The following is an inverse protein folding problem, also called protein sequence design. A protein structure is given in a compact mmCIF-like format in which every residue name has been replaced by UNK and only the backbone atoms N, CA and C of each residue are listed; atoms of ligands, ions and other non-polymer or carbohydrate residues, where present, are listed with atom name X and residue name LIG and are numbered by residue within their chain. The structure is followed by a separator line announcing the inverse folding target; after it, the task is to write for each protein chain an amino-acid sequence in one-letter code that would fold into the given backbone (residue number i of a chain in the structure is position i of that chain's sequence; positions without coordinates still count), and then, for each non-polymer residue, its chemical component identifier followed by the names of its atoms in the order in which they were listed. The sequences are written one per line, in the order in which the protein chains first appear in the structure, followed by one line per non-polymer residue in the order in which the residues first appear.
data_IF_558408045251
#
_entry.id   IF_558408045251
#
_cell.length_a   1.000
_cell.length_b   1.000
_cell.length_c   1.000
_cell.angle_alpha   90.00
_cell.angle_beta   90.00
_cell.angle_gamma   90.00
#
_symmetry.space_group_name_H-M   'P 1'
#
loop_
_entity.id
_entity.type
_entity.pdbx_description
1 polymer ?
#
# COMPACT_ATOMS: atom_id res chain seq x y z
N UNK A 1 -28.13 -20.34 24.67
CA UNK A 1 -27.24 -19.20 23.60
C UNK A 1 -27.62 -18.49 23.01
N UNK A 2 -27.22 -17.06 23.04
CA UNK A 2 -27.66 -16.19 21.97
C UNK A 2 -27.10 -16.14 20.51
N UNK A 3 -27.27 -16.59 19.51
CA UNK A 3 -26.66 -16.42 18.27
C UNK A 3 -25.74 -14.91 18.12
N UNK A 4 -24.74 -15.02 17.81
CA UNK A 4 -24.00 -13.66 17.80
C UNK A 4 -24.52 -13.16 16.64
N UNK A 5 -25.31 -11.98 16.65
CA UNK A 5 -26.09 -11.18 15.85
C UNK A 5 -24.91 -10.56 14.21
N UNK A 6 -25.03 -11.42 13.49
CA UNK A 6 -23.89 -10.64 12.59
C UNK A 6 -24.78 -9.94 11.56
N UNK A 7 -23.98 -8.45 12.14
CA UNK A 7 -24.19 -7.12 11.38
C UNK A 7 -23.24 -7.23 9.95
N UNK A 8 -24.13 -7.47 9.14
CA UNK A 8 -23.76 -7.48 7.36
C UNK A 8 -23.66 -6.61 6.78
N UNK A 9 -23.50 -5.05 7.62
CA UNK A 9 -22.64 -4.23 7.40
C UNK A 9 -21.21 -4.21 7.16
N UNK A 10 -20.62 -4.99 7.91
CA UNK A 10 -19.55 -4.77 7.48
C UNK A 10 -18.96 -6.02 7.04
N UNK A 11 -17.98 -5.54 6.06
CA UNK A 11 -16.78 -6.24 5.22
C UNK A 11 -15.86 -7.31 5.79
N UNK A 12 -15.98 -8.17 5.69
CA UNK A 12 -15.00 -9.26 6.42
C UNK A 12 -14.32 -9.75 5.30
N UNK A 13 -13.21 -9.70 5.61
CA UNK A 13 -11.74 -10.30 5.33
C UNK A 13 -11.22 -11.44 5.35
N UNK A 14 -10.79 -12.80 4.06
CA UNK A 14 -10.46 -13.74 5.03
C UNK A 14 -9.01 -13.76 4.87
N UNK A 15 -8.44 -13.82 6.92
CA UNK A 15 -6.63 -14.03 7.15
C UNK A 15 -6.35 -15.77 6.36
N UNK A 16 -5.73 -15.80 5.15
CA UNK A 16 -5.35 -17.28 5.32
C UNK A 16 -4.00 -17.92 6.45
N UNK A 17 -3.40 -17.17 6.86
CA UNK A 17 -2.54 -17.10 8.06
C UNK A 17 -3.21 -17.80 9.18
N UNK A 18 -4.39 -16.58 9.63
CA UNK A 18 -4.76 -17.14 10.96
C UNK A 18 -5.85 -18.13 10.78
N UNK A 19 -6.17 -18.65 9.23
CA UNK A 19 -7.46 -18.95 8.77
C UNK A 19 -8.81 -18.54 9.27
N UNK A 20 -8.91 -17.24 9.81
CA UNK A 20 -10.30 -16.66 10.34
C UNK A 20 -10.78 -15.40 9.54
N UNK A 21 -12.11 -14.90 9.55
CA UNK A 21 -12.51 -13.52 8.90
C UNK A 21 -12.59 -12.59 9.77
N UNK A 22 -11.77 -11.37 9.62
CA UNK A 22 -11.66 -10.54 9.87
C UNK A 22 -12.25 -9.16 9.42
N UNK A 23 -12.11 -7.84 10.55
CA UNK A 23 -13.10 -6.87 9.67
C UNK A 23 -11.90 -5.44 9.89
N UNK A 24 -10.81 -5.89 10.63
CA UNK A 24 -9.63 -5.08 11.13
C UNK A 24 -8.66 -5.39 9.94
N UNK A 25 -8.72 -4.94 8.97
CA UNK A 25 -7.55 -5.13 7.50
C UNK A 25 -7.02 -3.42 7.43
N UNK A 26 -5.87 -3.46 7.38
CA UNK A 26 -4.82 -2.15 7.38
C UNK A 26 -4.53 -2.33 5.90
N UNK A 27 -4.33 -1.57 4.69
CA UNK A 27 -3.52 -1.27 3.74
C UNK A 27 -2.13 -1.01 4.48
N UNK A 28 -1.30 -1.94 3.36
CA UNK A 28 0.22 -1.71 3.68
C UNK A 28 1.23 -1.76 2.27
N UNK A 29 2.71 -1.39 2.05
CA UNK A 29 3.08 -0.94 1.18
C UNK A 29 3.93 -2.63 0.46
N UNK A 30 3.69 -2.42 -0.75
CA UNK A 30 4.55 -3.60 -1.28
C UNK A 30 4.91 -2.70 -2.71
N UNK A 31 5.96 -1.82 -2.97
CA UNK A 31 6.21 -0.79 -3.41
C UNK A 31 7.68 -1.77 -5.17
N UNK A 32 7.32 -1.86 -6.27
CA UNK A 32 8.71 -1.82 -7.01
C UNK A 32 9.09 -0.62 -7.39
N UNK A 33 10.37 -0.53 -6.98
CA UNK A 33 11.33 0.40 -7.26
C UNK A 33 11.99 0.47 -8.34
N UNK A 34 12.11 1.06 -9.46
CA UNK A 34 13.52 0.86 -10.43
C UNK A 34 14.37 2.66 -10.37
N UNK A 35 15.33 2.12 -9.78
CA UNK A 35 16.76 3.31 -9.71
C UNK A 35 17.68 3.20 -10.52
N UNK A 36 18.02 3.88 -11.06
CA UNK A 36 19.04 4.11 -12.25
C UNK A 36 20.39 4.98 -11.60
N UNK A 37 21.14 4.15 -11.82
CA UNK A 37 22.65 5.04 -11.56
C UNK A 37 23.28 5.33 -12.95
N UNK A 38 24.62 5.55 -12.84
CA UNK A 38 25.49 6.08 -13.60
C UNK A 38 26.46 4.96 -14.29
N UNK A 39 25.97 3.07 -13.56
CA UNK A 39 26.42 2.36 -13.80
C UNK A 39 25.41 1.29 -14.58
N UNK A 40 24.05 1.44 -14.28
CA UNK A 40 23.19 0.60 -15.23
C UNK A 40 21.44 0.99 -14.15
N UNK A 41 21.24 0.18 -13.94
CA UNK A 41 19.31 -0.25 -13.25
C UNK A 41 19.79 -1.08 -12.37
N UNK A 42 18.31 -1.06 -11.15
CA UNK A 42 18.46 -2.18 -10.26
C UNK A 42 16.88 -1.85 -10.02
N UNK A 43 15.97 -3.26 -10.08
CA UNK A 43 14.75 -3.14 -9.14
C UNK A 43 14.80 -3.54 -7.83
N UNK A 44 13.70 -2.91 -7.00
CA UNK A 44 13.67 -3.06 -5.20
C UNK A 44 12.64 -3.15 -5.40
N UNK A 45 12.51 -3.71 -4.39
CA UNK A 45 11.03 -4.12 -3.62
C UNK A 45 10.94 -3.80 -2.41
N UNK A 46 10.19 -2.88 -1.90
CA UNK A 46 10.60 -1.90 -0.62
C UNK A 46 9.22 -2.69 -0.41
N UNK A 47 9.47 -3.00 1.30
CA UNK A 47 7.81 -3.42 2.22
C UNK A 47 7.89 -2.05 3.00
N UNK A 48 6.64 -2.10 3.79
CA UNK A 48 5.96 -1.61 4.02
C UNK A 48 6.49 -0.34 5.08
N UNK A 49 7.88 -0.44 5.88
CA UNK A 49 8.53 0.21 6.88
C UNK A 49 9.21 0.89 6.13
N UNK A 50 9.84 0.63 4.67
CA UNK A 50 10.86 1.56 4.10
C UNK A 50 9.99 1.73 2.60
N UNK A 51 9.40 2.31 2.29
CA UNK A 51 8.13 2.64 1.28
C UNK A 51 8.14 3.92 2.33
N UNK A 52 7.33 3.41 3.48
CA UNK A 52 6.78 4.94 4.06
C UNK A 52 7.74 5.68 4.31
N UNK A 53 8.81 5.11 4.44
CA UNK A 53 10.12 6.28 4.34
C UNK A 53 10.88 7.31 3.01
N UNK A 54 10.21 6.36 2.18
CA UNK A 54 11.05 7.03 0.75
C UNK A 54 9.21 7.62 0.30
N UNK A 55 8.03 7.50 0.48
CA UNK A 55 6.78 7.85 0.29
C UNK A 55 6.34 8.75 0.86
N UNK A 56 6.95 8.85 2.16
CA UNK A 56 6.76 9.91 3.53
C UNK A 56 4.85 10.08 3.65
N UNK A 57 4.31 8.72 3.67
CA UNK A 57 3.01 8.97 4.08
C UNK A 57 3.06 7.50 4.35
N UNK A 58 2.07 6.57 4.97
CA UNK A 58 1.39 5.30 5.38
C UNK A 58 0.33 4.61 4.08
N UNK A 59 0.56 3.60 3.98
CA UNK A 59 -0.57 3.20 2.66
C UNK A 59 -2.10 3.53 3.22
N UNK A 60 -2.14 3.72 4.11
CA UNK A 60 -3.92 4.01 4.39
C UNK A 60 -4.13 5.63 4.48
N UNK A 61 -3.22 6.28 4.79
CA UNK A 61 -3.31 7.65 3.97
C UNK A 61 -3.11 7.89 2.77
N UNK A 62 -2.99 6.89 2.15
CA UNK A 62 -2.77 6.96 0.88
C UNK A 62 -3.96 6.64 0.02
N UNK A 63 -4.64 5.22 0.35
CA UNK A 63 -5.86 4.73 -0.24
C UNK A 63 -6.69 5.59 0.47
N UNK A 64 -6.55 6.19 1.42
CA UNK A 64 -7.77 7.31 1.74
C UNK A 64 -8.20 8.01 1.53
N UNK A 65 -7.04 8.95 0.58
CA UNK A 65 -6.92 10.16 -0.26
C UNK A 65 -7.73 9.76 -1.81
N UNK A 66 -7.31 8.46 -1.93
CA UNK A 66 -7.05 7.85 -3.49
C UNK A 66 -8.75 6.98 -4.05
N UNK A 67 -9.25 7.70 -5.34
CA UNK A 67 -10.95 7.50 -5.46
C UNK A 67 -10.06 6.23 -6.45
N UNK A 68 -10.65 4.77 -5.94
CA UNK A 68 -10.70 3.81 -7.17
C UNK A 68 -10.88 3.53 -8.21
N UNK A 69 -11.75 4.78 -8.88
CA UNK A 69 -12.57 5.50 -10.38
C UNK A 69 -11.41 6.10 -10.83
N UNK A 70 -9.81 5.65 -11.14
CA UNK A 70 -9.18 6.88 -11.68
C UNK A 70 -8.11 5.79 -12.31
N UNK A 71 -7.68 6.22 -13.83
CA UNK A 71 -6.66 5.07 -14.58
C UNK A 71 -6.02 4.89 -14.12
N UNK A 72 -5.59 3.42 -14.63
CA UNK A 72 -4.43 3.04 -13.39
C UNK A 72 -3.43 3.72 -14.13
N UNK A 73 -2.79 4.31 -15.13
CA UNK A 73 -2.12 4.80 -15.28
C UNK A 73 -1.62 6.06 -14.48
N UNK A 74 -2.47 6.30 -13.79
CA UNK A 74 -2.82 8.05 -12.77
C UNK A 74 -2.31 7.33 -11.40
N UNK A 75 -0.96 7.78 -11.18
CA UNK A 75 -0.06 7.67 -10.03
C UNK A 75 -0.77 8.55 -9.46
N UNK A 76 -1.19 8.12 -7.86
CA UNK A 76 -1.30 8.83 -6.68
C UNK A 76 -0.19 10.28 -6.57
N UNK A 77 -0.42 11.50 -6.08
CA UNK A 77 0.74 12.59 -6.44
C UNK A 77 1.90 12.39 -5.18
N UNK A 78 1.75 11.32 -4.09
CA UNK A 78 2.71 11.09 -3.45
C UNK A 78 3.44 9.73 -3.65
N UNK A 79 3.03 8.64 -4.82
CA UNK A 79 3.65 8.03 -5.43
C UNK A 79 4.33 8.95 -6.79
N UNK A 80 4.09 10.13 -7.67
CA UNK A 80 4.26 10.79 -8.68
C UNK A 80 5.29 11.62 -8.09
N UNK A 81 5.52 12.46 -6.88
CA UNK A 81 6.81 12.65 -6.65
C UNK A 81 7.97 12.18 -6.33
N UNK A 82 7.76 10.91 -6.39
CA UNK A 82 9.27 10.40 -5.56
C UNK A 82 10.03 9.89 -7.39
N UNK A 83 8.97 9.72 -8.87
CA UNK A 83 9.36 9.42 -9.86
C UNK A 83 10.43 10.72 -9.79
N UNK A 84 11.84 10.64 -10.67
CA UNK A 84 12.88 11.17 -11.02
C UNK A 84 13.75 11.83 -9.91
N UNK A 85 13.30 11.81 -8.59
CA UNK A 85 13.87 11.67 -7.72
C UNK A 85 14.99 11.22 -7.00
N UNK A 86 16.10 11.53 -6.82
CA UNK A 86 17.37 11.24 -6.35
C UNK A 86 17.49 10.90 -4.95
N UNK A 87 17.37 9.30 -4.26
CA UNK A 87 17.72 9.41 -2.89
C UNK A 87 19.33 9.10 -2.50
N UNK A 88 19.62 9.97 -2.17
CA UNK A 88 21.37 9.85 -1.26
C UNK A 88 20.43 9.20 0.08
N UNK A 89 21.29 8.01 0.43
CA UNK A 89 21.07 7.52 1.61
C UNK A 89 22.38 7.65 2.99
#
# INVERSE_FOLDING_TARGET
EESPQLDFSKKLWKCPKCEDYVDNVVPVFLLHFRVMDGTGETKFLLFDKLAMEVVNTTAAELVDNFDEIQDPDVLPMALGNICGKTSLQ
#
